data_IF_630163323580
#
_entry.id   IF_630163323580
#
_cell.length_a   1.000
_cell.length_b   1.000
_cell.length_c   1.000
_cell.angle_alpha   90.00
_cell.angle_beta   90.00
_cell.angle_gamma   90.00
#
_symmetry.space_group_name_H-M   'P 1'
#
loop_
_entity.id
_entity.type
_entity.pdbx_description
1 polymer ?
#
# COMPACT_ATOMS: atom_id res chain seq x y z
N UNK A 1 9.70 -4.29 8.85
CA UNK A 1 9.57 -3.13 7.85
C UNK A 1 8.17 -3.55 7.39
N UNK A 2 7.27 -2.31 6.87
CA UNK A 2 5.97 -1.83 6.02
C UNK A 2 6.54 -2.31 4.32
N UNK A 3 6.09 -2.92 3.68
CA UNK A 3 6.47 -2.33 2.35
C UNK A 3 5.47 -1.49 2.00
N UNK A 4 3.98 -1.63 2.08
CA UNK A 4 2.83 -0.75 1.50
C UNK A 4 3.22 0.70 2.14
N UNK A 5 3.94 0.66 3.51
CA UNK A 5 4.36 2.00 3.66
C UNK A 5 5.24 3.10 3.18
N UNK A 6 6.31 1.88 2.98
CA UNK A 6 7.47 2.41 2.22
C UNK A 6 7.04 2.85 0.88
N UNK A 7 6.11 1.96 0.03
CA UNK A 7 5.96 2.38 -1.63
C UNK A 7 5.16 3.52 -1.30
N UNK A 8 4.26 4.00 -0.40
CA UNK A 8 3.58 5.52 -0.35
C UNK A 8 4.36 6.70 -0.27
N UNK A 9 5.49 6.22 0.61
CA UNK A 9 6.36 7.13 1.02
C UNK A 9 6.85 7.44 -0.67
N UNK A 10 7.69 6.49 -0.68
CA UNK A 10 8.63 6.77 -2.48
C UNK A 10 7.84 7.19 -2.94
N UNK A 11 6.52 7.23 -3.53
CA UNK A 11 5.17 8.11 -4.22
C UNK A 11 5.05 9.21 -3.81
N UNK A 12 5.42 10.07 -2.47
CA UNK A 12 4.60 10.91 -1.98
C UNK A 12 3.15 11.11 -1.24
N UNK A 13 2.90 9.60 -1.50
CA UNK A 13 1.27 9.72 -1.04
C UNK A 13 0.92 9.27 0.58
N UNK A 14 0.05 10.13 1.04
CA UNK A 14 -0.47 9.94 2.47
C UNK A 14 -1.28 9.02 2.67
N UNK A 15 -1.54 8.22 3.64
CA UNK A 15 -2.36 7.58 4.05
C UNK A 15 -3.93 8.21 4.12
N UNK A 16 -4.22 9.39 4.08
CA UNK A 16 -4.88 10.37 3.94
C UNK A 16 -5.51 10.31 2.66
N UNK A 17 -4.64 11.12 1.57
CA UNK A 17 -4.56 10.77 0.76
C UNK A 17 -5.42 9.80 -0.32
N UNK A 18 -4.91 8.70 0.15
CA UNK A 18 -5.62 7.14 -0.31
C UNK A 18 -7.17 7.54 0.21
N UNK A 19 -7.38 7.39 1.79
CA UNK A 19 -8.46 7.08 2.36
C UNK A 19 -9.62 7.83 1.35
N UNK A 20 -9.18 9.42 1.18
CA UNK A 20 -9.93 10.49 0.65
C UNK A 20 -9.93 10.00 -1.00
N UNK A 21 -9.28 9.54 -1.85
CA UNK A 21 -9.37 9.34 -3.30
C UNK A 21 -10.38 7.76 -3.41
N UNK A 22 -9.86 6.87 -2.32
CA UNK A 22 -10.44 5.10 -2.67
C UNK A 22 -12.26 5.55 -1.87
N UNK A 23 -12.53 6.36 -1.10
CA UNK A 23 -13.45 5.85 -0.24
C UNK A 23 -13.14 5.10 0.95
N UNK A 24 -12.17 4.87 1.21
CA UNK A 24 -11.73 3.60 2.35
C UNK A 24 -11.63 4.76 3.42
N UNK A 25 -11.94 4.23 4.77
CA UNK A 25 -12.01 4.56 6.10
C UNK A 25 -10.30 5.32 6.43
N UNK A 26 -10.23 6.27 6.62
CA UNK A 26 -8.16 6.85 7.15
C UNK A 26 -7.96 5.71 8.17
N UNK A 27 -9.13 4.97 9.28
CA UNK A 27 -8.47 3.83 10.24
C UNK A 27 -8.06 2.41 9.65
N UNK A 28 -8.39 2.14 8.41
CA UNK A 28 -8.51 0.93 7.50
C UNK A 28 -6.93 1.21 7.21
N UNK A 29 -6.71 2.24 6.22
CA UNK A 29 -5.42 2.56 5.86
C UNK A 29 -4.63 2.02 6.51
N UNK A 30 -4.57 3.16 7.71
CA UNK A 30 -3.41 3.59 8.45
C UNK A 30 -3.68 1.99 9.20
N UNK A 31 -4.33 1.02 9.47
CA UNK A 31 -4.31 -0.35 10.11
C UNK A 31 -3.36 -1.16 9.31
N UNK A 32 -3.59 -1.13 7.46
CA UNK A 32 -2.54 -1.87 6.96
C UNK A 32 -0.98 -1.38 6.91
N UNK A 33 -0.68 -0.18 6.99
CA UNK A 33 0.21 0.70 6.94
C UNK A 33 1.29 0.40 8.41
N UNK A 34 0.66 0.03 9.38
CA UNK A 34 1.46 -0.41 11.03
C UNK A 34 2.23 -1.24 10.54
N UNK A 35 3.51 -1.07 11.58
CA UNK A 35 4.73 -2.11 11.50
C UNK A 35 4.90 -3.34 11.47
N UNK A 36 5.05 -4.31 11.44
CA UNK A 36 4.84 -5.64 11.35
C UNK A 36 4.35 -6.43 10.48
N UNK A 37 2.84 -5.27 9.42
CA UNK A 37 2.34 -6.39 8.63
C UNK A 37 3.29 -6.57 7.57
N UNK A 38 3.37 -7.97 7.14
CA UNK A 38 3.44 -8.69 5.94
C UNK A 38 2.32 -8.10 4.61
N UNK A 39 3.16 -8.03 3.30
CA UNK A 39 2.37 -8.16 2.33
C UNK A 39 1.21 -9.23 2.13
N UNK A 40 1.39 -10.38 2.17
CA UNK A 40 0.75 -11.24 2.12
C UNK A 40 -0.57 -11.63 3.26
N UNK A 41 -0.19 -10.04 4.50
CA UNK A 41 -1.61 -10.03 5.42
C UNK A 41 -2.72 -8.67 5.13
N UNK A 42 -1.99 -8.48 3.45
CA UNK A 42 -2.73 -7.10 2.97
C UNK A 42 -4.34 -7.80 2.11
N UNK A 43 -5.26 -6.41 2.22
CA UNK A 43 -6.32 -6.83 1.51
C UNK A 43 -6.43 -6.45 0.30
N UNK A 44 -7.58 -7.14 -0.63
CA UNK A 44 -7.77 -6.69 -1.67
C UNK A 44 -7.93 -5.67 -2.16
N UNK A 45 -9.17 -5.08 -1.22
CA UNK A 45 -9.60 -3.20 -0.94
C UNK A 45 -8.32 -2.58 -0.61
N UNK A 46 -7.79 -2.86 0.50
CA UNK A 46 -6.70 -2.00 0.70
C UNK A 46 -5.53 -1.64 -0.12
N UNK A 47 -5.07 -2.92 -1.21
CA UNK A 47 -4.16 -2.76 -2.60
C UNK A 47 -5.01 -2.19 -4.02
N UNK A 48 -6.52 -2.64 -3.94
CA UNK A 48 -7.11 -1.69 -5.08
C UNK A 48 -7.16 0.47 -4.22
N UNK A 49 -7.37 0.41 -3.69
CA UNK A 49 -7.51 1.81 -2.86
C UNK A 49 -6.27 2.85 -3.35
N UNK A 50 -4.60 1.41 -2.42
CA UNK A 50 -3.64 2.63 -2.90
C UNK A 50 -2.62 2.38 -4.57
N UNK A 51 -3.68 1.49 -5.34
CA UNK A 51 -3.33 1.55 -6.95
C UNK A 51 -3.94 2.48 -7.27
N UNK A 52 -5.43 2.99 -7.03
CA UNK A 52 -6.41 4.24 -7.66
C UNK A 52 -5.91 5.37 -6.89
N UNK A 53 -5.31 5.55 -6.03
CA UNK A 53 -4.64 6.53 -5.46
C UNK A 53 -3.32 6.92 -5.86
N UNK A 54 -2.34 5.89 -6.43
CA UNK A 54 -1.19 6.05 -7.43
C UNK A 54 -0.83 6.16 -8.40
N UNK A 55 -2.43 6.02 -9.45
CA UNK A 55 -3.02 6.26 -10.66
C UNK A 55 -2.18 4.75 -11.43
N UNK A 56 -2.27 3.26 -10.16
CA UNK A 56 -2.27 1.98 -10.85
C UNK A 56 -3.03 1.02 -11.19
N UNK A 57 -2.91 0.06 -11.79
CA UNK A 57 -3.77 -1.08 -11.96
C UNK A 57 -3.20 -1.56 -10.31
N UNK A 58 -4.46 -2.51 -9.90
CA UNK A 58 -3.81 -3.29 -8.63
C UNK A 58 -3.32 -4.32 -8.97
N UNK A 59 -2.78 -4.86 -10.07
CA UNK A 59 -1.23 -5.96 -10.19
C UNK A 59 -0.40 -5.30 -10.81
N UNK A 60 -0.13 -4.25 -11.38
CA UNK A 60 0.87 -3.40 -11.35
C UNK A 60 1.02 -3.06 -10.30
N UNK A 61 0.28 -2.49 -9.22
CA UNK A 61 0.89 -2.05 -7.78
C UNK A 61 1.03 -3.61 -6.84
N UNK A 62 0.49 -4.37 -7.45
CA UNK A 62 1.16 -5.78 -6.37
C UNK A 62 2.38 -6.70 -6.77
N UNK A 63 2.77 -6.60 -8.39
CA UNK A 63 4.08 -6.36 -8.75
C UNK A 63 5.68 -5.84 -8.32
N UNK A 64 5.08 -4.59 -8.34
CA UNK A 64 6.17 -3.56 -7.53
C UNK A 64 6.43 -3.73 -6.09
N UNK A 65 5.30 -4.28 -5.27
CA UNK A 65 4.91 -4.18 -4.10
C UNK A 65 5.71 -5.25 -3.82
N UNK A 66 6.10 -6.71 -4.51
CA UNK A 66 6.72 -8.08 -4.41
C UNK A 66 8.17 -7.72 -5.21
N UNK A 67 7.92 -7.23 -5.74
CA UNK A 67 9.58 -6.57 -6.28
C UNK A 67 10.27 -5.57 -5.02
N UNK A 68 9.72 -4.90 -4.60
CA UNK A 68 10.21 -3.99 -3.01
C UNK A 68 10.35 -5.25 -2.07
N UNK A 69 9.40 -5.88 -2.00
CA UNK A 69 9.68 -7.02 -0.42
C UNK A 69 11.18 -7.85 -0.54
N UNK A 70 11.30 -8.62 -1.81
CA UNK A 70 12.13 -9.54 -2.64
C UNK A 70 13.49 -8.53 -2.43
N UNK A 71 13.42 -7.31 -2.73
CA UNK A 71 14.77 -6.12 -2.26
C UNK A 71 15.02 -5.75 -0.93
N UNK A 72 14.15 -6.01 -0.17
CA UNK A 72 14.13 -5.85 1.47
C UNK A 72 14.51 -7.07 2.28
N UNK A 73 14.64 -7.59 1.64
CA UNK A 73 15.18 -9.08 1.93
C UNK A 73 16.81 -9.74 1.36
N UNK A 74 17.61 -9.05 0.64
CA UNK A 74 18.72 -9.04 0.42
C UNK A 74 19.31 -8.24 1.16
#
# INVERSE_FOLDING_TARGET
MNILKIFLEKNKVSAYSVSKTSGIPYTTINSALKDGKKLDGQTVKVLKAVALATNRTPGQLLDELIFLDKKSLK
#
